data_IF_781192149041
#
_entry.id   IF_781192149041
#
_cell.length_a   1.000
_cell.length_b   1.000
_cell.length_c   1.000
_cell.angle_alpha   90.00
_cell.angle_beta   90.00
_cell.angle_gamma   90.00
#
_symmetry.space_group_name_H-M   'P 1'
#
loop_
_entity.id
_entity.type
_entity.pdbx_description
1 polymer ?
#
# COMPACT_ATOMS: atom_id res chain seq x y z
N UNK A 1 57.99 -47.40 36.75
CA UNK A 1 56.39 -46.95 36.51
C UNK A 1 55.94 -45.89 35.99
N UNK A 2 55.46 -45.74 34.88
CA UNK A 2 55.09 -44.25 34.13
C UNK A 2 53.83 -44.46 33.58
N UNK A 3 52.91 -43.57 35.02
CA UNK A 3 51.47 -43.44 34.37
C UNK A 3 51.05 -42.90 33.25
N UNK A 4 50.96 -42.82 32.45
CA UNK A 4 51.00 -42.18 31.34
C UNK A 4 48.89 -41.65 31.07
N UNK A 5 48.96 -40.08 31.32
CA UNK A 5 47.64 -39.32 31.66
C UNK A 5 47.16 -39.41 29.78
N UNK A 6 46.50 -40.13 29.47
CA UNK A 6 45.81 -39.78 28.06
C UNK A 6 44.72 -38.76 28.35
N UNK A 7 44.28 -37.22 28.30
CA UNK A 7 43.72 -36.87 28.22
C UNK A 7 42.51 -37.19 27.34
N UNK A 8 41.33 -36.97 27.61
CA UNK A 8 40.28 -37.44 26.79
C UNK A 8 39.55 -36.55 25.97
N UNK A 9 40.03 -37.10 24.21
CA UNK A 9 39.93 -36.58 23.13
C UNK A 9 37.95 -35.79 22.94
N UNK A 10 37.60 -36.84 23.95
CA UNK A 10 35.62 -36.22 23.92
C UNK A 10 35.39 -34.60 24.32
N UNK A 11 36.71 -34.16 24.90
CA UNK A 11 36.62 -32.63 25.46
C UNK A 11 36.83 -31.44 24.05
N UNK A 12 37.27 -31.85 23.45
CA UNK A 12 37.78 -31.47 21.96
C UNK A 12 36.16 -31.26 20.92
N UNK A 13 36.03 -32.44 21.25
CA UNK A 13 34.84 -32.32 20.25
C UNK A 13 33.85 -31.89 20.51
N UNK A 14 33.39 -31.76 21.91
CA UNK A 14 32.53 -31.34 22.39
C UNK A 14 32.49 -29.66 22.12
N UNK A 15 33.85 -28.82 22.56
CA UNK A 15 34.23 -27.76 22.07
C UNK A 15 33.43 -27.12 20.72
N UNK A 16 33.83 -28.15 19.78
CA UNK A 16 33.58 -27.72 18.29
C UNK A 16 32.15 -27.52 17.86
N UNK A 17 31.39 -28.67 18.82
CA UNK A 17 30.52 -29.03 17.90
C UNK A 17 29.33 -27.40 18.57
N UNK A 18 29.95 -26.99 20.13
CA UNK A 18 29.54 -25.69 20.55
C UNK A 18 29.56 -24.58 19.61
N UNK A 19 31.01 -24.22 19.51
CA UNK A 19 31.24 -23.31 18.93
C UNK A 19 30.53 -23.21 17.59
N UNK A 20 29.81 -24.60 16.63
CA UNK A 20 29.57 -24.33 15.52
C UNK A 20 28.10 -23.96 15.54
N UNK A 21 27.71 -24.53 16.58
CA UNK A 21 26.15 -23.84 16.84
C UNK A 21 26.07 -22.53 17.50
N UNK A 22 27.03 -22.55 17.53
CA UNK A 22 26.99 -21.04 18.43
C UNK A 22 26.80 -19.76 17.15
N UNK A 23 27.88 -20.28 16.34
CA UNK A 23 28.19 -19.61 14.70
C UNK A 23 26.84 -19.98 13.75
N UNK A 24 26.13 -20.97 13.79
CA UNK A 24 24.73 -21.05 13.72
C UNK A 24 23.52 -20.26 13.84
N UNK A 25 23.60 -19.92 15.24
CA UNK A 25 22.79 -19.27 15.86
C UNK A 25 22.90 -17.52 15.36
N UNK A 26 24.28 -17.12 15.64
CA UNK A 26 24.75 -16.26 15.02
C UNK A 26 24.15 -15.95 13.61
N UNK A 27 24.42 -16.85 12.51
CA UNK A 27 23.86 -16.31 10.91
C UNK A 27 22.47 -16.26 10.95
N UNK A 28 21.20 -16.78 11.50
CA UNK A 28 20.24 -16.32 11.71
C UNK A 28 19.24 -15.39 12.00
N UNK A 29 20.79 -14.80 12.77
CA UNK A 29 19.74 -13.50 13.34
C UNK A 29 19.86 -12.50 12.49
N UNK A 30 20.40 -12.38 10.75
CA UNK A 30 20.87 -11.72 9.94
C UNK A 30 19.51 -11.03 9.13
N UNK A 31 18.45 -11.95 9.08
CA UNK A 31 17.00 -11.35 7.91
C UNK A 31 16.77 -10.15 8.50
N UNK A 32 18.13 -8.74 8.40
CA UNK A 32 17.46 -7.58 8.62
C UNK A 32 16.56 -6.94 7.23
N UNK A 33 14.58 -7.38 7.62
CA UNK A 33 13.99 -6.57 7.10
C UNK A 33 13.95 -5.37 7.63
N UNK A 34 14.61 -4.42 6.98
CA UNK A 34 14.49 -2.75 7.20
C UNK A 34 13.36 -2.79 6.68
N UNK A 35 12.13 -2.70 7.03
CA UNK A 35 10.92 -1.29 7.13
C UNK A 35 11.65 -0.43 7.10
N UNK A 36 11.79 0.36 5.88
CA UNK A 36 12.05 1.72 5.66
C UNK A 36 10.82 2.54 5.69
N UNK A 37 10.50 2.25 7.77
CA UNK A 37 9.48 2.95 7.76
C UNK A 37 9.67 4.82 7.71
N UNK A 38 10.67 4.86 6.87
CA UNK A 38 11.20 6.16 6.71
C UNK A 38 10.34 7.16 5.56
N UNK A 39 9.02 7.97 6.14
CA UNK A 39 8.35 9.04 5.49
C UNK A 39 9.53 9.38 4.52
N UNK A 40 9.10 9.05 2.92
CA UNK A 40 9.45 9.99 1.91
C UNK A 40 9.14 11.46 1.86
N UNK A 41 9.92 11.70 1.11
CA UNK A 41 9.58 13.10 1.21
C UNK A 41 8.87 13.31 -0.17
N UNK A 42 8.08 14.19 -0.01
CA UNK A 42 7.31 14.80 -1.26
C UNK A 42 8.19 15.26 -2.46
N UNK A 43 7.46 14.79 -3.94
CA UNK A 43 8.34 15.73 -4.81
C UNK A 43 8.67 16.95 -4.63
N UNK A 44 9.87 17.40 -5.11
CA UNK A 44 9.95 18.77 -5.06
C UNK A 44 10.19 18.97 -3.60
N UNK A 45 10.39 18.46 -2.65
CA UNK A 45 10.67 18.87 -1.14
C UNK A 45 9.60 19.86 -0.54
N UNK A 46 8.17 19.40 -0.97
CA UNK A 46 7.00 20.07 -0.18
C UNK A 46 6.59 19.20 0.77
N UNK A 47 6.14 20.00 1.66
CA UNK A 47 5.80 19.59 2.62
C UNK A 47 4.32 19.57 3.45
N UNK A 48 3.47 20.25 2.41
CA UNK A 48 1.95 20.36 2.76
C UNK A 48 1.36 19.54 1.36
N UNK A 49 0.46 18.95 1.45
CA UNK A 49 -0.27 19.18 0.42
C UNK A 49 -2.33 19.03 0.36
N UNK A 50 -2.68 19.57 0.15
CA UNK A 50 -4.17 19.63 -0.64
C UNK A 50 -4.88 18.46 -0.96
N UNK A 51 -5.55 17.66 -0.56
CA UNK A 51 -6.21 16.70 -1.11
C UNK A 51 -7.93 17.87 -1.50
N UNK A 52 -7.65 17.83 -2.84
CA UNK A 52 -9.01 18.19 -3.23
C UNK A 52 -10.53 17.07 -3.19
N UNK A 53 -11.94 18.11 -3.17
CA UNK A 53 -13.09 17.10 -3.22
C UNK A 53 -13.21 16.07 -4.24
N UNK A 54 -13.20 15.17 -4.19
CA UNK A 54 -12.73 13.70 -5.50
C UNK A 54 -13.79 13.86 -6.13
N UNK A 55 -14.15 13.77 -7.10
CA UNK A 55 -15.12 14.17 -8.52
C UNK A 55 -15.91 12.70 -8.35
N UNK A 56 -16.86 11.93 -8.70
CA UNK A 56 -17.38 11.18 -8.92
C UNK A 56 -18.50 11.29 -10.16
N UNK A 57 -17.98 10.77 -11.30
CA UNK A 57 -18.47 10.65 -12.19
C UNK A 57 -19.30 8.82 -12.87
N UNK A 58 -19.28 7.90 -11.75
CA UNK A 58 -19.66 6.60 -12.07
C UNK A 58 -21.01 6.53 -11.22
N UNK A 59 -21.50 5.86 -11.70
CA UNK A 59 -23.20 5.27 -11.23
C UNK A 59 -23.30 5.03 -9.64
N UNK A 60 -22.29 4.94 -9.17
CA UNK A 60 -21.82 4.17 -7.86
C UNK A 60 -21.92 5.52 -6.73
N UNK A 61 -22.88 6.28 -5.83
CA UNK A 61 -22.68 7.12 -5.00
C UNK A 61 -21.89 6.58 -3.89
N UNK A 62 -21.35 7.44 -2.69
CA UNK A 62 -20.90 7.23 -1.98
C UNK A 62 -18.81 6.81 -1.86
N UNK A 63 -18.29 6.56 -3.32
CA UNK A 63 -17.23 6.36 -3.40
C UNK A 63 -16.16 6.89 -3.62
N UNK A 64 -16.68 8.38 -4.02
CA UNK A 64 -15.47 9.82 -3.88
C UNK A 64 -15.37 9.95 -2.22
N UNK A 65 -16.74 9.64 -1.05
CA UNK A 65 -16.67 9.92 0.11
C UNK A 65 -15.61 8.58 0.95
N UNK A 66 -15.61 7.23 0.40
CA UNK A 66 -14.75 6.06 0.93
C UNK A 66 -13.32 6.73 0.05
N UNK A 67 -12.99 7.13 -0.94
CA UNK A 67 -11.98 7.23 -1.16
C UNK A 67 -10.96 8.30 -0.29
N UNK A 68 -11.67 9.53 -0.34
CA UNK A 68 -11.35 10.72 0.54
C UNK A 68 -10.48 10.44 1.82
N UNK A 69 -11.61 9.69 2.47
CA UNK A 69 -11.53 8.82 3.85
C UNK A 69 -10.00 8.15 3.77
N UNK A 70 -10.08 7.15 2.98
CA UNK A 70 -8.65 5.86 2.42
C UNK A 70 -7.42 6.93 2.77
N UNK A 71 -7.91 8.16 1.54
CA UNK A 71 -6.41 8.86 1.17
C UNK A 71 -6.08 9.17 2.60
N UNK A 72 -7.16 10.49 2.86
CA UNK A 72 -6.42 10.77 4.51
C UNK A 72 -5.70 10.21 5.29
N UNK A 73 -6.41 8.95 5.23
CA UNK A 73 -5.71 8.17 6.51
C UNK A 73 -4.42 7.70 5.93
N UNK A 74 -4.18 7.33 4.89
CA UNK A 74 -2.77 6.66 4.23
C UNK A 74 -1.78 8.54 4.53
N UNK A 75 -2.63 9.40 3.69
CA UNK A 75 -1.53 10.58 3.73
C UNK A 75 -1.03 10.77 5.29
N UNK A 76 -1.67 10.88 6.06
CA UNK A 76 -1.73 11.04 7.80
C UNK A 76 -0.54 10.15 8.27
N UNK A 77 -0.34 9.21 7.98
CA UNK A 77 0.06 7.97 8.16
C UNK A 77 1.55 8.62 8.10
N UNK A 78 2.06 9.60 6.88
CA UNK A 78 2.95 9.85 7.02
C UNK A 78 3.59 11.00 7.65
N UNK A 79 4.50 11.15 8.57
CA UNK A 79 4.87 11.91 9.67
C UNK A 79 5.37 13.22 9.23
N UNK A 80 6.17 13.21 7.93
CA UNK A 80 6.50 14.28 7.37
C UNK A 80 5.61 14.84 6.19
N UNK A 81 4.30 14.66 5.92
CA UNK A 81 2.77 15.14 5.12
C UNK A 81 2.33 15.77 6.21
N UNK A 82 1.83 17.17 5.84
CA UNK A 82 1.20 18.03 6.30
C UNK A 82 0.10 18.10 5.66
N UNK A 83 -1.60 17.76 5.71
CA UNK A 83 -2.33 18.08 5.15
C UNK A 83 -2.98 19.28 5.37
N UNK A 84 -3.09 20.65 4.27
CA UNK A 84 -3.81 21.94 4.06
C UNK A 84 -4.65 22.05 3.72
N UNK A 85 -5.39 23.00 3.59
CA UNK A 85 -6.58 23.71 2.53
C UNK A 85 -5.41 24.04 1.48
N UNK A 86 -6.15 24.01 0.32
CA UNK A 86 -5.65 24.50 -1.40
C UNK A 86 -4.73 25.93 -1.11
N UNK A 87 -5.55 27.01 -0.40
CA UNK A 87 -4.58 27.95 -0.16
C UNK A 87 -3.15 27.93 0.24
N UNK A 88 -2.73 27.14 1.34
CA UNK A 88 -1.96 26.83 1.90
C UNK A 88 -0.75 25.70 1.46
N UNK A 89 -1.56 24.82 1.01
CA UNK A 89 -0.85 23.65 0.35
C UNK A 89 0.53 24.16 -0.36
N UNK A 90 1.58 23.43 -0.74
CA UNK A 90 2.02 23.37 -1.19
C UNK A 90 2.14 22.43 -2.91
N UNK A 91 1.54 21.39 -2.67
CA UNK A 91 0.68 20.33 -3.56
C UNK A 91 -0.38 20.28 -3.49
N UNK A 92 -1.36 20.20 -5.04
CA UNK A 92 -2.66 19.59 -4.82
C UNK A 92 -2.52 18.67 -5.62
N UNK A 93 -3.57 17.67 -4.98
CA UNK A 93 -3.90 16.08 -5.65
C UNK A 93 -5.67 16.19 -5.74
N UNK A 94 -5.71 16.08 -6.99
CA UNK A 94 -6.88 16.29 -7.51
C UNK A 94 -7.65 14.76 -8.37
N UNK A 95 -8.56 13.90 -8.02
CA UNK A 95 -9.13 12.83 -8.28
C UNK A 95 -10.24 13.47 -8.70
N UNK A 96 -10.76 12.27 -10.33
CA UNK A 96 -12.11 11.97 -10.74
C UNK A 96 -12.36 10.93 -11.16
N UNK A 97 -12.69 10.15 -10.48
CA UNK A 97 -13.34 8.60 -10.43
C UNK A 97 -14.30 8.47 -12.11
N UNK A 98 -13.68 8.30 -13.12
CA UNK A 98 -14.91 7.77 -14.48
C UNK A 98 -15.52 6.41 -14.36
N UNK A 99 -15.42 5.30 -13.83
CA UNK A 99 -15.72 4.35 -14.32
C UNK A 99 -15.75 3.10 -13.44
N UNK A 100 -16.90 2.31 -12.92
CA UNK A 100 -16.78 1.02 -11.86
C UNK A 100 -17.24 0.38 -12.65
N UNK A 101 -16.68 -0.84 -13.03
CA UNK A 101 -17.03 -2.01 -13.47
C UNK A 101 -16.88 -3.34 -13.35
N UNK A 102 -18.04 -4.17 -13.13
CA UNK A 102 -18.20 -5.59 -12.59
C UNK A 102 -17.39 -6.47 -13.67
N UNK A 103 -16.65 -7.43 -13.53
CA UNK A 103 -16.09 -8.43 -14.55
C UNK A 103 -16.07 -9.69 -14.11
N UNK A 104 -16.63 -10.43 -14.92
CA UNK A 104 -16.61 -11.98 -14.32
C UNK A 104 -14.95 -12.65 -14.67
N UNK A 105 -14.74 -13.15 -13.37
CA UNK A 105 -13.26 -13.45 -12.94
C UNK A 105 -13.21 -14.74 -12.89
N UNK A 106 -12.53 -15.85 -14.23
CA UNK A 106 -12.64 -17.73 -13.53
C UNK A 106 -13.04 -18.06 -15.00
N UNK A 107 -13.35 -19.89 -14.86
CA UNK A 107 -13.96 -20.31 -15.58
C UNK A 107 -15.10 -21.08 -15.07
N UNK A 108 -16.23 -21.38 -15.69
CA UNK A 108 -17.59 -21.20 -15.56
C UNK A 108 -17.91 -22.17 -14.20
N UNK A 109 -16.92 -23.01 -13.53
CA UNK A 109 -17.74 -23.63 -12.19
C UNK A 109 -16.98 -22.76 -10.57
N UNK A 110 -16.39 -21.99 -10.99
CA UNK A 110 -15.93 -21.04 -10.00
C UNK A 110 -15.80 -19.46 -10.77
N UNK A 111 -16.51 -19.02 -11.09
CA UNK A 111 -16.75 -17.38 -11.85
C UNK A 111 -16.95 -16.80 -10.31
N UNK A 112 -15.88 -15.87 -10.12
CA UNK A 112 -15.76 -14.83 -9.39
C UNK A 112 -16.25 -13.34 -9.79
N UNK A 113 -16.86 -12.87 -9.26
CA UNK A 113 -16.99 -11.06 -9.63
C UNK A 113 -16.31 -10.39 -9.27
N UNK A 114 -15.25 -10.04 -10.03
CA UNK A 114 -14.08 -8.47 -9.93
C UNK A 114 -14.89 -7.09 -10.02
N UNK A 115 -13.70 -6.30 -9.47
CA UNK A 115 -14.33 -4.51 -10.22
C UNK A 115 -13.15 -4.10 -10.52
N UNK A 116 -13.77 -3.51 -11.97
CA UNK A 116 -12.12 -2.53 -12.00
C UNK A 116 -12.96 -1.14 -12.11
N UNK A 117 -12.31 -0.15 -11.06
CA UNK A 117 -12.00 1.36 -10.70
C UNK A 117 -11.16 1.96 -11.76
N UNK A 118 -11.94 2.43 -12.48
CA UNK A 118 -10.55 4.14 -12.93
C UNK A 118 -11.13 5.48 -12.68
N UNK A 119 -10.19 5.67 -12.67
CA UNK A 119 -10.00 7.85 -12.49
C UNK A 119 -9.03 8.08 -13.09
N UNK A 120 -8.70 9.43 -13.15
CA UNK A 120 -8.03 10.27 -13.34
C UNK A 120 -7.31 10.81 -11.97
N UNK A 121 -6.49 10.95 -12.08
CA UNK A 121 -5.09 11.97 -11.17
C UNK A 121 -4.23 12.72 -11.65
N UNK A 122 -4.17 13.73 -10.57
CA UNK A 122 -2.79 15.06 -10.81
C UNK A 122 -2.56 15.37 -9.69
N UNK A 123 -1.27 15.40 -9.36
CA UNK A 123 -0.40 16.22 -8.75
C UNK A 123 -0.11 17.43 -9.42
N UNK A 124 0.19 18.72 -8.41
CA UNK A 124 0.21 19.82 -9.33
C UNK A 124 1.11 20.46 -7.96
N UNK A 125 2.00 20.74 -8.75
CA UNK A 125 3.11 21.81 -7.56
C UNK A 125 2.35 22.92 -7.70
N UNK A 126 1.99 23.92 -6.63
CA UNK A 126 0.81 24.57 -6.96
C UNK A 126 1.46 26.75 -6.19
N UNK A 127 2.89 25.92 -5.99
CA UNK A 127 4.09 27.51 -6.30
C UNK A 127 4.12 26.94 -7.64
N UNK A 128 5.06 26.32 -8.19
CA UNK A 128 5.60 26.48 -9.58
C UNK A 128 4.46 26.31 -10.74
N UNK A 129 3.20 26.28 -10.24
CA UNK A 129 1.89 26.08 -11.64
C UNK A 129 2.53 24.86 -12.45
N UNK A 130 2.96 23.85 -12.14
CA UNK A 130 3.26 22.64 -12.19
C UNK A 130 2.94 21.55 -12.13
N UNK A 131 2.15 19.99 -13.54
CA UNK A 131 1.92 19.50 -12.64
C UNK A 131 3.28 18.28 -12.91
N UNK A 132 3.08 17.40 -11.84
CA UNK A 132 4.59 17.30 -11.39
C UNK A 132 4.49 15.60 -12.00
N UNK A 133 3.21 15.07 -11.54
CA UNK A 133 2.33 13.59 -12.11
C UNK A 133 0.61 13.78 -12.82
N UNK A 134 0.11 12.90 -13.68
CA UNK A 134 -0.79 12.73 -14.32
C UNK A 134 -1.14 11.60 -14.32
N UNK A 135 -1.93 10.80 -14.18
CA UNK A 135 -2.85 9.76 -14.91
C UNK A 135 -3.96 9.72 -15.07
N UNK A 136 -4.22 9.94 -16.20
CA UNK A 136 -5.81 10.34 -16.85
C UNK A 136 -6.66 8.71 -16.95
N UNK A 137 -5.87 7.81 -16.91
CA UNK A 137 -6.74 6.16 -16.51
C UNK A 137 -6.38 5.64 -15.60
N UNK A 138 -5.64 5.77 -14.52
CA UNK A 138 -5.04 4.68 -13.53
C UNK A 138 -6.42 3.90 -13.35
N UNK A 139 -6.20 2.77 -13.50
CA UNK A 139 -7.22 1.53 -13.08
C UNK A 139 -6.64 0.66 -12.34
N UNK A 140 -7.46 0.57 -11.25
CA UNK A 140 -7.07 -0.73 -10.16
C UNK A 140 -8.19 -1.85 -10.26
N UNK A 141 -7.80 -3.02 -10.34
CA UNK A 141 -8.65 -4.49 -10.26
C UNK A 141 -9.07 -5.02 -8.78
N UNK A 142 -9.99 -5.58 -8.24
CA UNK A 142 -10.07 -6.65 -7.25
C UNK A 142 -9.41 -7.81 -7.34
N UNK A 143 -8.43 -8.25 -7.15
CA UNK A 143 -8.06 -9.81 -7.31
C UNK A 143 -9.64 -10.49 -7.28
N UNK A 144 -9.13 -11.78 -7.37
CA UNK A 144 -10.07 -13.26 -7.32
C UNK A 144 -10.68 -12.98 -5.32
N UNK A 145 -12.23 -11.97 -5.90
CA UNK A 145 -12.78 -11.69 -4.28
C UNK A 145 -13.90 -12.91 -4.36
N UNK A 146 -13.17 -14.24 -3.49
CA UNK A 146 -14.04 -15.22 -3.02
C UNK A 146 -15.31 -14.58 -2.77
N UNK A 147 -16.55 -15.49 -3.14
CA UNK A 147 -17.91 -15.28 -3.38
C UNK A 147 -18.45 -14.07 -2.19
N UNK A 148 -18.34 -12.94 -2.83
CA UNK A 148 -19.05 -11.65 -1.64
C UNK A 148 -20.64 -12.62 -1.87
N UNK A 149 -20.72 -12.43 -1.03
CA UNK A 149 -22.28 -13.23 -0.68
C UNK A 149 -23.07 -11.86 -1.00
N UNK A 150 -23.25 -12.18 -2.57
CA UNK A 150 -24.55 -10.80 -3.10
C UNK A 150 -25.55 -10.95 -2.51
N UNK A 151 -26.11 -11.30 -1.17
CA UNK A 151 -27.78 -11.19 -0.79
C UNK A 151 -27.94 -10.49 0.45
N UNK A 152 -26.06 -9.82 0.85
CA UNK A 152 -26.34 -8.55 1.76
C UNK A 152 -25.87 -7.31 0.66
N UNK A 153 -26.84 -7.12 -0.40
CA UNK A 153 -27.34 -5.91 -1.18
C UNK A 153 -27.43 -5.27 0.07
N UNK A 154 -27.17 -4.01 1.18
CA UNK A 154 -27.48 -3.12 1.78
C UNK A 154 -27.97 -2.00 0.90
N UNK A 155 -29.13 -2.00 0.80
CA UNK A 155 -29.72 -0.92 -0.52
C UNK A 155 -29.69 0.64 -0.03
N UNK A 156 -28.45 1.02 0.50
CA UNK A 156 -27.60 2.25 0.58
C UNK A 156 -26.42 2.08 1.17
N UNK A 157 -25.56 1.30 0.71
CA UNK A 157 -24.18 1.51 0.79
C UNK A 157 -22.78 0.39 0.08
N UNK A 158 -21.80 1.06 -0.19
CA UNK A 158 -20.81 0.36 -0.90
C UNK A 158 -20.79 -1.04 -0.57
N UNK A 159 -20.49 -1.76 -1.31
CA UNK A 159 -20.24 -3.65 -0.93
C UNK A 159 -19.13 -3.67 -0.40
N UNK A 160 -18.76 -4.73 0.41
CA UNK A 160 -17.40 -5.10 0.68
C UNK A 160 -16.40 -4.91 -0.47
N UNK A 161 -16.92 -5.72 -1.99
CA UNK A 161 -15.96 -5.20 -2.67
C UNK A 161 -15.84 -4.00 -3.56
N UNK A 162 -16.78 -2.94 -3.83
CA UNK A 162 -16.58 -1.99 -3.43
C UNK A 162 -15.73 -1.15 -3.10
N UNK A 163 -15.86 -1.11 -1.35
CA UNK A 163 -14.53 -0.96 -0.47
C UNK A 163 -13.24 -1.41 -0.71
N UNK A 164 -13.01 -2.86 -1.26
CA UNK A 164 -11.54 -3.40 -1.18
C UNK A 164 -11.19 -2.48 -2.68
N UNK A 165 -12.03 -2.28 -3.75
CA UNK A 165 -11.28 -1.83 -5.08
C UNK A 165 -10.70 -0.21 -4.50
N UNK A 166 -11.76 0.86 -3.63
CA UNK A 166 -11.07 1.75 -3.27
C UNK A 166 -10.23 1.92 -2.53
N UNK A 167 -9.97 0.90 -1.83
CA UNK A 167 -8.73 0.73 -0.86
C UNK A 167 -7.26 0.53 -1.78
N UNK A 168 -7.37 -0.41 -2.33
CA UNK A 168 -6.80 -0.44 -3.32
C UNK A 168 -6.02 0.69 -4.56
N UNK A 169 -7.20 1.70 -5.22
CA UNK A 169 -6.98 2.45 -5.11
C UNK A 169 -6.36 3.58 -4.67
N UNK A 170 -6.98 3.98 -3.65
CA UNK A 170 -6.00 4.66 -2.53
C UNK A 170 -4.36 4.10 -2.19
N UNK A 171 -4.34 2.96 -1.78
CA UNK A 171 -3.05 2.72 -2.11
C UNK A 171 -2.28 2.74 -3.21
N UNK A 172 -2.63 2.62 -4.38
CA UNK A 172 -2.20 3.35 -5.70
C UNK A 172 -1.66 4.14 -5.65
N UNK A 173 -2.37 5.37 -5.80
CA UNK A 173 -1.96 6.73 -5.36
C UNK A 173 -1.16 7.02 -4.56
N UNK A 174 -1.47 6.72 -3.40
CA UNK A 174 0.05 6.94 -2.26
C UNK A 174 1.12 6.65 -2.40
N UNK A 175 1.38 4.94 -3.45
CA UNK A 175 2.30 4.70 -3.46
C UNK A 175 2.97 5.56 -4.75
N UNK A 176 1.99 6.38 -5.81
CA UNK A 176 2.41 6.40 -6.89
C UNK A 176 3.15 8.21 -6.34
N UNK A 177 2.47 8.61 -5.53
CA UNK A 177 2.72 10.24 -5.19
C UNK A 177 4.32 10.42 -4.51
N UNK A 178 4.48 8.83 -3.56
CA UNK A 178 5.79 8.57 -2.75
C UNK A 178 7.40 7.61 -3.44
N UNK A 179 6.50 7.80 -4.63
CA UNK A 179 7.53 6.01 -5.20
C UNK A 179 8.31 6.32 -6.59
N UNK A 180 7.40 6.98 -7.53
CA UNK A 180 7.88 7.56 -8.84
C UNK A 180 8.35 8.80 -8.61
N UNK A 181 8.81 9.49 -7.37
CA UNK A 181 9.30 10.85 -7.37
C UNK A 181 11.21 10.68 -7.15
#
# INVERSE_FOLDING_TARGET
MMFRTSAPAVFVQAWRTGVFCLLLLLGLGGCGYHFEAGSRPLPGGAQSLALLPVQNRTDHAGLETHLASELRALLRANEKLTLKPRELADLTLTITLISLQEFTQGAEADAGVGYRLRGQVVLEDRRKHKTLWSDPALTVETGNAGTYDTTTLSRQGLTPAHRDVVQRYAAQVHHRIFLDF
#
